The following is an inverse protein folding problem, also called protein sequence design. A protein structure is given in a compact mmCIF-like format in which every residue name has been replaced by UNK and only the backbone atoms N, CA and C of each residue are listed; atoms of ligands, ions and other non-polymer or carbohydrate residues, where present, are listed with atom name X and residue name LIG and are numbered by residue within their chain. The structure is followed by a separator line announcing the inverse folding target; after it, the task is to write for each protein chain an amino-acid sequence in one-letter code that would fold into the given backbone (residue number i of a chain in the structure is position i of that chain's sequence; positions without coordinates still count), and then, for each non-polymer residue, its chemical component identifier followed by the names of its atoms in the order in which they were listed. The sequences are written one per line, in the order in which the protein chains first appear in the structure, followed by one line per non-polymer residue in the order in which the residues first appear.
data_IF_692339214930
#
_entry.id   IF_692339214930
#
_cell.length_a   1.000
_cell.length_b   1.000
_cell.length_c   1.000
_cell.angle_alpha   90.00
_cell.angle_beta   90.00
_cell.angle_gamma   90.00
#
_symmetry.space_group_name_H-M   'P 1'
#
loop_
_entity.id
_entity.type
_entity.pdbx_description
1 polymer ?
#
# COMPACT_ATOMS: atom_id res chain seq x y z
N UNK A 1 19.46 -0.46 38.72
CA UNK A 1 20.11 -0.67 37.35
C UNK A 1 18.79 -1.24 36.72
N UNK A 2 18.29 -0.26 35.93
CA UNK A 2 17.32 -0.85 34.92
C UNK A 2 17.91 -1.79 33.58
N UNK A 3 16.72 -2.93 33.99
CA UNK A 3 17.30 -4.29 33.23
C UNK A 3 17.77 -4.11 31.99
N UNK A 4 17.93 -5.17 31.22
CA UNK A 4 18.65 -4.56 30.00
C UNK A 4 17.03 -4.25 28.97
N UNK A 5 15.99 -5.31 29.31
CA UNK A 5 15.15 -4.82 28.39
C UNK A 5 14.46 -3.88 28.70
N UNK A 6 14.12 -2.91 30.20
CA UNK A 6 14.08 -1.31 29.78
C UNK A 6 14.47 -0.28 28.89
N UNK A 7 15.83 -1.02 28.72
CA UNK A 7 16.92 0.20 28.32
C UNK A 7 16.64 -0.48 26.68
N UNK A 8 16.39 -1.50 25.93
CA UNK A 8 15.76 -1.93 24.81
C UNK A 8 14.49 -1.20 24.59
N UNK A 9 13.67 -0.92 25.64
CA UNK A 9 12.37 -0.56 25.38
C UNK A 9 12.28 0.85 25.15
N UNK A 10 12.64 1.49 25.99
CA UNK A 10 12.97 2.95 25.87
C UNK A 10 13.85 3.21 24.45
N UNK A 11 14.75 2.50 23.63
CA UNK A 11 15.25 2.85 22.97
C UNK A 11 14.28 2.41 21.69
N UNK A 12 13.95 1.28 21.49
CA UNK A 12 12.52 1.28 20.81
C UNK A 12 11.66 2.39 20.93
N UNK A 13 11.14 2.87 22.00
CA UNK A 13 9.99 3.79 22.04
C UNK A 13 10.51 5.01 21.36
N UNK A 14 11.56 5.23 22.04
CA UNK A 14 12.10 6.67 21.38
C UNK A 14 12.28 6.80 19.48
N UNK A 15 13.05 5.69 18.89
CA UNK A 15 12.43 5.82 18.17
C UNK A 15 11.40 5.44 17.19
N UNK A 16 10.28 5.06 17.72
CA UNK A 16 8.96 5.29 16.79
C UNK A 16 8.60 7.13 17.53
N UNK A 17 9.04 7.16 18.31
CA UNK A 17 7.88 8.80 18.81
C UNK A 17 9.30 9.74 18.01
N UNK A 18 10.21 9.91 18.24
CA UNK A 18 10.90 10.74 17.17
C UNK A 18 11.10 10.94 15.78
N UNK A 19 10.57 9.54 15.25
CA UNK A 19 10.59 9.50 13.84
C UNK A 19 9.86 10.68 12.90
N UNK A 20 10.39 10.97 11.78
CA UNK A 20 9.68 12.13 10.98
C UNK A 20 9.28 11.57 9.76
N UNK A 21 8.32 11.21 9.70
CA UNK A 21 7.35 10.67 8.50
C UNK A 21 7.07 11.24 7.59
N UNK A 22 7.83 11.08 6.00
CA UNK A 22 7.09 12.37 5.04
C UNK A 22 6.55 11.19 4.27
N UNK A 23 5.24 12.05 3.64
CA UNK A 23 5.37 11.11 1.78
C UNK A 23 5.70 12.35 1.17
N UNK A 24 7.09 11.56 0.37
CA UNK A 24 7.92 11.94 -0.56
C UNK A 24 7.42 11.54 -2.25
N UNK A 25 7.08 10.37 -2.25
CA UNK A 25 6.87 10.08 -3.88
C UNK A 25 6.13 8.90 -4.21
N UNK A 26 5.40 8.58 -5.45
CA UNK A 26 4.65 7.81 -5.65
C UNK A 26 5.77 6.51 -6.41
N UNK A 27 5.94 5.68 -6.21
CA UNK A 27 6.09 4.41 -6.72
C UNK A 27 5.77 3.09 -6.97
N UNK A 28 6.04 2.65 -8.16
CA UNK A 28 5.23 1.58 -8.63
C UNK A 28 6.02 0.41 -7.72
N UNK A 29 5.65 -0.86 -7.52
CA UNK A 29 6.01 -2.23 -6.43
C UNK A 29 7.56 -2.45 -6.88
N UNK A 30 7.29 -2.92 -8.25
CA UNK A 30 8.62 -3.06 -8.76
C UNK A 30 10.05 -2.76 -8.45
N UNK A 31 9.89 -1.14 -8.86
CA UNK A 31 10.86 -0.58 -8.48
C UNK A 31 11.62 -0.42 -7.30
N UNK A 32 11.10 -0.31 -6.21
CA UNK A 32 11.40 -0.27 -5.13
C UNK A 32 11.12 -1.24 -4.21
N UNK A 33 9.79 -2.01 -3.77
CA UNK A 33 10.14 -3.45 -3.14
C UNK A 33 11.30 -4.62 -3.96
N UNK A 34 11.99 -4.88 -2.60
CA UNK A 34 12.79 -5.96 -2.95
C UNK A 34 12.06 -7.82 -3.57
N UNK A 35 12.70 -7.96 -4.88
CA UNK A 35 12.16 -9.39 -5.62
C UNK A 35 10.93 -9.24 -5.89
N UNK A 36 10.04 -7.66 -5.80
CA UNK A 36 9.41 -7.72 -6.82
C UNK A 36 8.85 -7.64 -8.17
N UNK A 37 9.10 -8.98 -8.93
CA UNK A 37 9.54 -9.42 -10.08
C UNK A 37 8.23 -9.78 -10.93
N UNK A 38 8.05 -9.76 -11.89
CA UNK A 38 6.82 -11.28 -12.42
C UNK A 38 6.21 -12.47 -11.63
N UNK A 39 5.90 -12.78 -11.43
CA UNK A 39 4.57 -13.66 -10.52
C UNK A 39 5.17 -13.97 -9.33
N UNK A 40 5.28 -12.64 -8.89
CA UNK A 40 5.63 -12.49 -7.21
C UNK A 40 4.31 -11.22 -6.73
N UNK A 41 3.66 -11.97 -5.91
CA UNK A 41 2.15 -11.28 -4.99
C UNK A 41 3.07 -11.37 -3.48
N UNK A 42 2.68 -10.10 -2.96
CA UNK A 42 2.22 -9.15 -1.60
C UNK A 42 1.28 -9.82 -1.23
N UNK A 43 1.00 -9.79 0.13
CA UNK A 43 -0.38 -10.19 0.76
C UNK A 43 0.15 -9.56 2.96
N UNK A 44 -1.11 -9.37 2.68
CA UNK A 44 -1.41 -8.69 4.52
C UNK A 44 -0.80 -10.23 5.19
N UNK A 45 -0.22 -9.71 6.61
CA UNK A 45 -0.20 -10.59 7.64
C UNK A 45 1.16 -11.82 7.27
N UNK A 46 1.37 -12.34 8.03
CA UNK A 46 2.36 -13.22 8.03
C UNK A 46 2.51 -13.93 7.55
N UNK A 47 3.50 -14.57 7.05
CA UNK A 47 3.51 -15.72 5.69
C UNK A 47 2.21 -16.95 5.61
N UNK A 48 1.89 -17.49 4.54
CA UNK A 48 0.87 -18.36 4.70
C UNK A 48 0.75 -18.79 3.48
N UNK A 49 0.38 -20.03 3.11
CA UNK A 49 0.62 -20.50 1.65
C UNK A 49 -1.03 -20.66 1.02
N UNK A 50 -1.28 -20.82 -0.14
CA UNK A 50 -2.20 -20.61 -0.91
C UNK A 50 -3.94 -21.35 -0.23
N UNK A 51 -3.29 -22.63 -0.13
CA UNK A 51 -4.10 -23.94 0.65
C UNK A 51 -4.30 -23.16 2.22
N UNK A 52 -4.01 -21.96 2.67
CA UNK A 52 -4.61 -21.44 3.41
C UNK A 52 -5.49 -20.20 3.80
N UNK A 53 -4.56 -19.65 2.22
CA UNK A 53 -5.90 -18.38 2.37
C UNK A 53 -7.06 -18.63 2.19
N UNK A 54 -7.95 -17.20 3.05
CA UNK A 54 -9.17 -17.27 2.93
C UNK A 54 -9.70 -16.67 1.73
N UNK A 55 -11.15 -16.98 1.81
CA UNK A 55 -11.92 -16.85 0.11
C UNK A 55 -11.45 -15.32 -0.42
N UNK A 56 -11.47 -14.18 0.46
CA UNK A 56 -11.30 -13.14 0.33
C UNK A 56 -9.99 -13.02 -0.76
N UNK A 57 -9.10 -13.35 0.28
CA UNK A 57 -7.60 -13.69 -0.27
C UNK A 57 -7.29 -13.92 -1.37
N UNK A 58 -7.78 -15.13 -1.69
CA UNK A 58 -8.03 -16.08 -2.99
C UNK A 58 -8.63 -15.56 -4.38
N UNK A 59 -9.87 -14.68 -4.20
CA UNK A 59 -10.13 -13.92 -5.03
C UNK A 59 -9.49 -13.11 -5.05
N UNK A 60 -8.49 -12.17 -4.81
CA UNK A 60 -7.93 -10.99 -4.49
C UNK A 60 -6.71 -11.52 -5.26
N UNK A 61 -5.82 -12.53 -5.05
CA UNK A 61 -4.81 -13.29 -5.60
C UNK A 61 -5.44 -13.44 -7.27
N UNK A 62 -6.51 -14.03 -7.71
CA UNK A 62 -6.83 -14.01 -8.96
C UNK A 62 -6.99 -12.77 -9.35
N UNK A 63 -7.33 -11.89 -8.59
CA UNK A 63 -7.76 -10.50 -9.59
C UNK A 63 -6.27 -9.95 -9.99
N UNK A 64 -5.38 -10.02 -8.72
CA UNK A 64 -4.24 -9.49 -9.05
C UNK A 64 -3.85 -10.38 -10.10
N UNK A 65 -3.51 -11.76 -10.80
CA UNK A 65 -2.77 -12.19 -11.49
C UNK A 65 -3.25 -11.81 -12.83
N UNK A 66 -4.93 -11.78 -13.35
CA UNK A 66 -5.05 -10.72 -13.98
C UNK A 66 -5.10 -9.34 -14.47
N UNK A 67 -5.07 -8.76 -13.11
CA UNK A 67 -4.15 -7.69 -13.27
C UNK A 67 -3.21 -7.09 -13.99
N UNK A 68 -2.55 -8.21 -14.08
CA UNK A 68 -1.06 -8.71 -14.54
C UNK A 68 -1.02 -8.71 -15.90
N UNK A 69 -1.60 -9.18 -16.17
CA UNK A 69 -2.24 -9.73 -17.21
C UNK A 69 -1.41 -11.26 -17.98
N UNK A 70 -1.19 -11.72 -16.54
CA UNK A 70 -0.48 -13.36 -16.24
C UNK A 70 -1.61 -14.39 -16.55
N UNK A 71 -3.06 -13.93 -16.19
CA UNK A 71 -4.24 -15.04 -17.15
C UNK A 71 -5.68 -14.31 -17.35
N UNK A 72 -6.07 -14.78 -18.18
CA UNK A 72 -6.78 -14.16 -18.80
C UNK A 72 -8.67 -14.51 -18.57
N UNK A 73 -8.26 -15.41 -17.73
CA UNK A 73 -9.25 -16.33 -17.01
C UNK A 73 -8.96 -16.45 -15.62
N UNK A 74 -10.24 -16.95 -14.41
CA UNK A 74 -10.30 -16.60 -12.80
C UNK A 74 -9.32 -18.72 -13.18
N UNK A 75 -9.94 -19.17 -14.04
CA UNK A 75 -9.73 -20.56 -13.90
C UNK A 75 -8.15 -20.88 -14.28
N UNK A 76 -7.26 -20.24 -15.30
CA UNK A 76 -5.89 -20.04 -15.83
C UNK A 76 -5.18 -19.73 -14.54
N UNK A 77 -5.67 -18.37 -13.63
CA UNK A 77 -5.30 -17.67 -13.04
C UNK A 77 -4.90 -18.88 -11.42
N UNK A 78 -5.54 -19.56 -11.16
CA UNK A 78 -5.76 -20.43 -10.24
C UNK A 78 -5.08 -22.10 -10.78
N UNK A 79 -4.79 -22.24 -11.95
CA UNK A 79 -3.78 -23.18 -12.35
C UNK A 79 -2.20 -22.75 -12.19
N UNK A 80 -2.23 -21.09 -12.36
CA UNK A 80 -0.74 -20.87 -12.09
C UNK A 80 -0.23 -20.96 -10.78
N UNK A 81 -1.72 -20.79 -9.38
CA UNK A 81 -1.35 -20.57 -8.23
C UNK A 81 -0.70 -22.25 -8.07
N UNK A 82 -1.73 -23.09 -8.72
CA UNK A 82 -1.48 -24.79 -7.94
C UNK A 82 -0.43 -25.34 -8.52
N UNK A 83 0.47 -24.81 -10.14
CA UNK A 83 1.42 -25.05 -10.99
C UNK A 83 2.52 -24.08 -9.66
N UNK A 84 2.58 -23.70 -8.67
CA UNK A 84 3.68 -22.78 -7.65
C UNK A 84 4.38 -22.13 -9.09
N UNK A 85 3.54 -21.38 -9.91
CA UNK A 85 4.37 -20.39 -11.18
C UNK A 85 4.23 -18.76 -9.55
N UNK A 86 3.22 -18.44 -8.77
CA UNK A 86 3.54 -17.61 -8.10
C UNK A 86 4.01 -18.23 -7.04
N UNK A 87 4.94 -17.02 -6.50
CA UNK A 87 5.69 -16.87 -5.57
C UNK A 87 4.58 -15.19 -4.52
N UNK A 88 4.32 -16.41 -3.26
CA UNK A 88 3.66 -15.08 -2.03
C UNK A 88 4.65 -14.61 -1.15
N UNK A 89 4.72 -13.60 -0.58
CA UNK A 89 5.57 -12.65 0.30
C UNK A 89 4.82 -11.79 1.31
N UNK A 90 4.82 -11.32 2.37
CA UNK A 90 4.26 -11.08 3.05
C UNK A 90 4.74 -9.46 3.28
N UNK A 91 4.20 -8.94 2.80
CA UNK A 91 4.42 -7.23 3.03
C UNK A 91 5.15 -6.59 3.84
N UNK A 92 5.27 -7.27 5.29
CA UNK A 92 5.74 -6.69 6.36
C UNK A 92 7.75 -6.49 6.18
N UNK A 93 7.71 -7.84 5.38
CA UNK A 93 9.63 -8.62 5.15
C UNK A 93 9.96 -7.48 3.94
N UNK A 94 9.15 -6.90 3.04
CA UNK A 94 9.34 -6.06 2.40
C UNK A 94 9.55 -4.67 2.03
N UNK A 95 9.31 -4.16 3.74
CA UNK A 95 9.00 -2.38 4.02
C UNK A 95 7.53 -1.99 3.47
N UNK A 96 6.77 -2.89 3.34
CA UNK A 96 5.50 -2.51 2.76
C UNK A 96 4.07 -2.95 4.23
N UNK A 97 3.22 -2.67 3.50
CA UNK A 97 1.77 -2.30 4.02
C UNK A 97 0.66 -2.41 2.95
N UNK A 98 -0.35 -3.57 3.37
CA UNK A 98 -1.67 -3.10 2.24
C UNK A 98 -2.80 -3.41 3.73
N UNK A 99 -3.76 -2.74 3.47
CA UNK A 99 -5.31 -3.08 3.80
C UNK A 99 -5.72 -4.28 3.63
N UNK A 100 -6.69 -4.82 4.76
CA UNK A 100 -7.28 -5.82 4.23
C UNK A 100 -6.99 -7.61 3.82
N UNK A 101 -7.10 -7.81 2.45
CA UNK A 101 -6.03 -8.81 1.62
C UNK A 101 -4.71 -8.29 1.46
N UNK A 102 -4.71 -6.41 1.30
CA UNK A 102 -3.02 -6.42 1.38
C UNK A 102 -2.65 -7.09 0.05
N UNK A 103 -3.26 -7.19 -0.77
CA UNK A 103 -2.34 -7.39 -2.23
C UNK A 103 -1.64 -6.44 -2.82
N UNK A 104 -0.38 -6.82 -3.37
CA UNK A 104 0.37 -6.07 -3.99
C UNK A 104 1.13 -6.54 -4.99
N UNK A 105 1.35 -6.17 -6.05
CA UNK A 105 1.87 -6.51 -7.53
C UNK A 105 3.24 -5.51 -8.70
N UNK A 106 3.95 -6.44 -8.91
CA UNK A 106 4.87 -5.57 -9.40
C UNK A 106 4.57 -3.71 -10.09
N UNK A 107 2.99 -4.22 -10.24
CA UNK A 107 2.73 -2.83 -11.73
C UNK A 107 1.57 -1.89 -10.43
N UNK A 108 1.96 -2.49 -9.26
CA UNK A 108 0.52 -1.41 -8.37
C UNK A 108 1.56 0.16 -7.97
N UNK A 109 0.61 0.61 -8.17
CA UNK A 109 1.60 2.42 -7.43
C UNK A 109 1.70 2.39 -6.10
N UNK A 110 2.60 2.42 -5.39
CA UNK A 110 2.26 2.73 -4.07
C UNK A 110 2.70 4.02 -3.11
N UNK A 111 2.30 4.76 -2.50
CA UNK A 111 2.63 5.95 -1.71
C UNK A 111 4.19 5.52 -1.25
N UNK A 112 4.89 6.15 -1.14
CA UNK A 112 6.55 6.26 -0.57
C UNK A 112 6.13 7.28 0.89
N UNK A 113 6.57 6.48 1.59
CA UNK A 113 6.59 7.24 2.87
C UNK A 113 8.39 7.68 3.64
N UNK A 114 8.66 8.19 3.82
CA UNK A 114 10.08 8.45 4.15
C UNK A 114 10.43 9.07 5.36
N UNK A 115 11.30 8.12 6.30
CA UNK A 115 11.35 8.77 7.38
C UNK A 115 12.94 9.23 7.65
N UNK A 116 12.89 10.54 8.04
CA UNK A 116 14.10 11.41 7.57
C UNK A 116 14.76 11.39 8.99
N UNK A 117 14.37 11.09 10.06
CA UNK A 117 15.23 11.01 11.10
C UNK A 117 16.08 10.28 11.14
N UNK A 118 15.68 8.36 10.50
CA UNK A 118 16.21 6.89 10.80
C UNK A 118 16.66 6.79 9.17
N UNK A 119 16.79 7.60 8.13
CA UNK A 119 16.75 7.25 6.65
C UNK A 119 16.22 6.32 5.97
N UNK A 120 14.85 5.40 6.39
CA UNK A 120 13.91 4.03 6.32
C UNK A 120 13.23 4.70 5.52
N UNK A 121 12.46 3.49 4.42
CA UNK A 121 11.35 3.91 3.72
C UNK A 121 10.38 3.29 4.33
N UNK A 122 8.88 3.14 4.02
CA UNK A 122 7.57 2.33 3.81
C UNK A 122 6.78 2.43 2.94
N UNK A 123 5.99 1.49 2.79
CA UNK A 123 5.55 1.94 1.42
C UNK A 123 3.95 1.03 1.96
N UNK A 124 2.83 1.52 1.01
CA UNK A 124 1.51 1.27 1.18
C UNK A 124 0.89 1.88 -0.12
N UNK A 125 -0.16 0.42 -0.71
CA UNK A 125 -1.12 0.71 -2.11
C UNK A 125 -2.46 1.66 -1.55
N UNK A 126 -2.46 2.32 -2.57
CA UNK A 126 -4.09 3.34 -2.45
C UNK A 126 -5.39 2.70 -2.41
N UNK A 127 -6.11 3.22 -1.82
CA UNK A 127 -7.10 3.33 -1.50
C UNK A 127 -8.40 3.03 -2.82
N UNK A 128 -9.03 1.75 -3.06
CA UNK A 128 -9.80 1.51 -4.20
C UNK A 128 -10.64 2.50 -4.40
N UNK A 129 -11.19 3.10 -3.07
CA UNK A 129 -12.78 3.35 -2.73
C UNK A 129 -13.32 2.70 -2.11
N UNK A 130 -14.68 2.70 -2.04
CA UNK A 130 -15.80 2.21 -1.81
C UNK A 130 -16.44 0.69 -2.34
N UNK A 131 -17.07 0.03 -2.17
CA UNK A 131 -17.83 -1.06 -3.06
C UNK A 131 -17.31 -2.15 -3.27
N UNK A 132 -17.52 -2.42 -4.13
CA UNK A 132 -16.67 -3.95 -4.88
C UNK A 132 -15.06 -3.00 -5.24
N UNK A 133 -14.13 -3.81 -4.61
CA UNK A 133 -12.74 -3.61 -4.80
C UNK A 133 -11.97 -4.75 -4.16
N UNK A 134 -10.18 -5.22 -4.46
CA UNK A 134 -9.66 -5.81 -4.83
C UNK A 134 -9.58 -6.25 -3.49
N UNK A 135 -8.88 -5.58 -2.46
CA UNK A 135 -8.47 -5.59 -1.28
C UNK A 135 -9.55 -6.15 -0.27
N UNK A 136 -11.36 -6.47 -0.80
CA UNK A 136 -11.79 -7.34 0.07
C UNK A 136 -12.39 -8.37 -1.15
N UNK A 137 -11.63 -9.18 -1.50
CA UNK A 137 -12.00 -10.20 -2.58
C UNK A 137 -12.09 -10.44 -4.00
N UNK A 138 -13.10 -8.87 -4.32
CA UNK A 138 -13.55 -9.06 -5.43
C UNK A 138 -12.45 -8.52 -6.83
N UNK A 139 -12.70 -9.33 -8.29
CA UNK A 139 -12.07 -9.79 -9.18
C UNK A 139 -12.56 -9.81 -10.87
N UNK A 140 -13.32 -8.16 -10.79
CA UNK A 140 -14.63 -8.52 -11.65
C UNK A 140 -14.26 -7.61 -12.63
N UNK A 141 -13.90 -7.35 -13.60
CA UNK A 141 -13.60 -6.40 -15.07
C UNK A 141 -13.47 -4.79 -14.19
N UNK A 142 -14.95 -4.29 -13.77
CA UNK A 142 -14.83 -2.99 -13.06
C UNK A 142 -13.64 -3.00 -11.83
N UNK A 143 -13.19 -4.00 -11.50
CA UNK A 143 -12.05 -3.57 -10.71
C UNK A 143 -10.91 -3.32 -11.16
N UNK A 144 -10.93 -4.63 -11.90
CA UNK A 144 -9.85 -4.65 -12.67
C UNK A 144 -9.32 -3.16 -13.28
N UNK A 145 -10.24 -2.88 -13.74
CA UNK A 145 -10.24 -1.57 -15.03
C UNK A 145 -10.00 -0.95 -13.96
N UNK A 146 -10.42 -0.64 -13.20
CA UNK A 146 -10.29 0.34 -11.38
C UNK A 146 -8.79 1.31 -11.28
N UNK A 147 -8.06 -0.58 -11.52
CA UNK A 147 -6.83 -0.68 -10.93
C UNK A 147 -5.97 0.14 -12.24
N UNK A 148 -6.29 -1.10 -13.37
CA UNK A 148 -5.26 -0.08 -14.37
C UNK A 148 -5.96 1.48 -14.62
N UNK A 149 -6.65 2.24 -14.31
CA UNK A 149 -7.16 3.87 -14.60
C UNK A 149 -6.12 4.05 -12.95
N UNK A 150 -6.29 3.61 -11.77
CA UNK A 150 -5.09 3.84 -10.78
C UNK A 150 -3.78 3.67 -11.26
N UNK A 151 -2.70 2.84 -11.77
CA UNK A 151 -2.06 2.82 -12.29
C UNK A 151 -0.97 3.52 -13.48
N UNK A 152 -2.51 3.50 -14.40
CA UNK A 152 -1.77 4.44 -15.49
C UNK A 152 -2.38 6.17 -15.42
N UNK A 153 -3.40 6.48 -14.82
CA UNK A 153 -3.77 7.99 -14.94
C UNK A 153 -3.43 8.73 -13.44
N UNK A 154 -4.04 7.87 -12.29
CA UNK A 154 -4.25 8.42 -11.02
C UNK A 154 -2.67 8.48 -10.39
N UNK A 155 -1.79 7.48 -10.65
CA UNK A 155 -0.72 7.04 -9.97
C UNK A 155 0.64 8.28 -10.05
N UNK A 156 0.26 8.40 -12.13
CA UNK A 156 1.26 9.87 -12.95
C UNK A 156 1.22 11.18 -12.47
N UNK A 157 -0.47 11.14 -12.18
CA UNK A 157 -1.11 12.66 -11.65
C UNK A 157 -0.44 12.73 -10.50
N UNK A 158 -1.12 12.06 -9.17
CA UNK A 158 -0.41 12.21 -8.02
C UNK A 158 0.96 12.18 -8.18
N UNK A 159 1.82 11.18 -8.84
CA UNK A 159 3.36 11.56 -8.73
C UNK A 159 3.22 13.29 -9.05
N UNK A 160 3.12 13.69 -9.85
CA UNK A 160 3.66 15.16 -10.34
C UNK A 160 2.44 16.05 -9.08
N UNK A 161 1.48 15.75 -8.97
CA UNK A 161 0.88 16.72 -7.88
C UNK A 161 2.10 16.53 -6.75
N UNK A 162 2.43 15.32 -6.46
CA UNK A 162 3.44 15.46 -5.06
C UNK A 162 5.15 16.23 -5.33
N UNK A 163 5.38 16.03 -6.29
CA UNK A 163 6.70 16.72 -7.09
C UNK A 163 6.16 18.34 -6.66
N UNK A 164 5.17 18.68 -7.45
CA UNK A 164 4.84 20.41 -6.89
C UNK A 164 4.70 20.74 -5.79
N UNK A 165 4.24 19.65 -4.67
CA UNK A 165 3.84 20.05 -3.30
C UNK A 165 4.91 20.27 -2.11
N UNK A 166 5.74 19.36 -3.19
CA UNK A 166 7.04 18.73 -1.84
C UNK A 166 6.44 17.84 -1.08
N UNK A 167 7.29 17.07 -0.06
CA UNK A 167 7.16 16.34 0.90
C UNK A 167 6.21 16.82 1.72
N UNK A 168 5.21 15.85 1.93
CA UNK A 168 3.97 15.99 3.12
C UNK A 168 4.18 15.05 4.40
N UNK A 169 4.81 16.30 5.66
CA UNK A 169 4.41 15.60 6.87
C UNK A 169 3.35 15.14 7.15
N UNK A 170 3.58 13.55 7.61
CA UNK A 170 2.19 13.33 7.96
C UNK A 170 1.78 12.70 9.35
N UNK A 171 3.09 13.45 9.85
CA UNK A 171 2.40 13.70 11.56
C UNK A 171 1.37 14.72 11.70
N UNK A 172 2.22 15.62 10.92
CA UNK A 172 0.64 17.12 11.16
C UNK A 172 -0.56 16.45 10.90
N UNK A 173 -0.17 16.28 9.73
CA UNK A 173 -1.92 15.74 9.02
C UNK A 173 -2.39 14.85 9.72
N UNK A 174 -1.82 13.89 10.85
CA UNK A 174 -2.41 12.80 11.60
C UNK A 174 -2.86 13.77 13.27
N UNK A 175 -1.89 14.15 13.86
CA UNK A 175 -2.13 14.93 14.63
C UNK A 175 -3.77 15.76 14.38
N UNK A 176 -3.40 16.62 13.50
CA UNK A 176 -4.88 17.28 13.11
C UNK A 176 -6.06 16.75 13.09
N UNK A 177 -5.61 15.69 12.34
CA UNK A 177 -6.92 14.90 12.31
C UNK A 177 -7.78 13.84 13.43
N UNK A 178 -6.55 14.04 14.09
CA UNK A 178 -7.05 13.59 15.79
C UNK A 178 -8.12 14.35 16.45
N UNK A 179 -7.20 15.53 16.82
CA UNK A 179 -8.23 16.67 17.28
C UNK A 179 -9.90 16.73 16.39
N UNK A 180 -9.98 16.48 15.11
CA UNK A 180 -10.84 16.57 14.50
C UNK A 180 -12.12 14.71 14.30
N UNK A 181 -11.84 14.13 15.39
CA UNK A 181 -12.20 13.02 15.42
C UNK A 181 -11.93 12.01 14.95
N UNK A 182 -11.29 11.68 14.34
CA UNK A 182 -10.30 10.99 13.43
C UNK A 182 -9.89 9.76 14.23
N UNK A 183 -9.34 8.62 14.10
CA UNK A 183 -8.82 7.66 14.70
C UNK A 183 -7.86 7.20 13.90
N UNK A 184 -8.17 7.37 12.52
CA UNK A 184 -6.81 6.77 11.74
C UNK A 184 -6.69 5.24 11.10
N UNK A 185 -7.79 4.46 11.86
CA UNK A 185 -8.11 3.26 11.28
C UNK A 185 -9.32 2.69 10.34
N UNK A 186 -10.61 2.95 11.50
CA UNK A 186 -11.69 2.67 11.33
C UNK A 186 -12.73 4.41 10.24
N UNK A 187 -11.91 5.54 11.04
CA UNK A 187 -12.45 6.89 10.60
C UNK A 187 -11.18 7.69 10.59
N UNK A 188 -11.19 7.88 9.17
CA UNK A 188 -9.81 8.81 8.44
C UNK A 188 -10.79 9.87 7.39
N UNK A 189 -11.95 10.52 8.15
CA UNK A 189 -12.67 11.49 7.04
C UNK A 189 -11.60 12.80 7.16
N UNK A 190 -11.20 13.20 8.33
CA UNK A 190 -10.48 14.36 8.66
C UNK A 190 -9.17 13.78 7.57
N UNK A 191 -8.31 13.58 8.00
CA UNK A 191 -7.07 13.08 7.49
C UNK A 191 -7.39 12.63 5.95
N UNK A 192 -8.16 12.46 5.45
CA UNK A 192 -8.22 12.61 3.60
C UNK A 192 -9.14 13.69 3.31
N UNK A 193 -9.74 14.65 4.07
CA UNK A 193 -10.13 15.99 3.94
C UNK A 193 -8.96 16.92 3.96
N UNK A 194 -7.65 16.61 4.96
CA UNK A 194 -6.72 17.42 4.97
C UNK A 194 -5.88 17.64 4.19
N UNK A 195 -5.54 15.73 3.74
CA UNK A 195 -4.25 15.08 2.19
C UNK A 195 -4.95 16.07 0.97
N UNK A 196 -6.08 16.09 1.00
CA UNK A 196 -6.90 16.26 -0.66
C UNK A 196 -6.91 18.25 -0.60
N UNK A 197 -7.00 18.81 0.46
CA UNK A 197 -6.11 20.06 0.82
C UNK A 197 -5.11 20.66 0.77
N UNK A 198 -4.70 19.50 0.51
CA UNK A 198 -2.51 19.90 -0.01
C UNK A 198 -2.67 20.33 -1.25
N UNK A 199 -3.12 18.77 -1.45
CA UNK A 199 -2.73 17.97 -2.84
C UNK A 199 -3.68 18.48 -4.14
N UNK A 200 -4.82 18.75 -3.94
CA UNK A 200 -5.75 19.06 -4.78
C UNK A 200 -5.56 20.22 -5.71
N UNK A 201 -4.67 21.37 -5.32
CA UNK A 201 -4.31 22.72 -6.17
C UNK A 201 -3.15 22.20 -6.68
N UNK A 202 -2.19 21.40 -6.70
CA UNK A 202 -1.45 20.63 -7.31
C UNK A 202 -1.67 19.96 -7.92
N UNK A 203 -2.51 19.29 -8.08
CA UNK A 203 -3.07 18.09 -8.97
C UNK A 203 -3.88 18.49 -10.49
N UNK A 204 -4.93 20.18 -9.86
CA UNK A 204 -5.42 20.64 -10.60
C UNK A 204 -3.66 21.80 -12.04
N UNK A 205 -2.82 21.93 -11.39
CA UNK A 205 -1.64 21.74 -12.43
C UNK A 205 -1.01 21.02 -13.13
N UNK A 206 -1.25 19.54 -12.92
CA UNK A 206 -0.50 18.63 -13.23
C UNK A 206 -1.39 18.79 -15.51
N UNK A 207 -0.37 18.48 -16.01
CA UNK A 207 -0.53 18.25 -17.40
C UNK A 207 -0.37 17.13 -18.16
#
# INVERSE_FOLDING_TARGET
MKNKIDQANQEAYHRIDSAQVHLVDIKYAGEVLPGFSDHVIGHAGPPVAWAEMCGPMRGAVIGAIKYEGWAESDEEAEALVEAGRIKFVSNHSVGAVGPMTGIITRSMPLFEVFNETYGNYAYCTFNEGLGRVMRFGANGQDVIDRLKWMETSLAPALKQALQLSGPINLKVIIAQALTMGDEMHQRNIAASLLFARIIMKHLAEVR
#
